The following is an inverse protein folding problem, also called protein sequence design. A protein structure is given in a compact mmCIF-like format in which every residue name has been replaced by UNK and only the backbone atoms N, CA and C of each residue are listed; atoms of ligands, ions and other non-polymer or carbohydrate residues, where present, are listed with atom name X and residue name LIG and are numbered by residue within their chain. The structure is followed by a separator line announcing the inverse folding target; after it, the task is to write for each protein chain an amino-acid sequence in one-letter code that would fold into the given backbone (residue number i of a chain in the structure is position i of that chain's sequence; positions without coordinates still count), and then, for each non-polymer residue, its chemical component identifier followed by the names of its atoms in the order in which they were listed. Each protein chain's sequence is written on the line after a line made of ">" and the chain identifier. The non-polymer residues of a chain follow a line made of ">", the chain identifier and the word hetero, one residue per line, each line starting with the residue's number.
data_IF_093544155432
#
_entry.id   IF_093544155432
#
_cell.length_a   1.000
_cell.length_b   1.000
_cell.length_c   1.000
_cell.angle_alpha   90.00
_cell.angle_beta   90.00
_cell.angle_gamma   90.00
#
_symmetry.space_group_name_H-M   'P 1'
#
loop_
_entity.id
_entity.type
_entity.pdbx_description
1 polymer ?
#
# COMPACT_ATOMS: atom_id res chain seq x y z
N UNK A 1 3.48 3.99 13.81
CA UNK A 1 3.20 4.44 12.54
C UNK A 1 2.50 3.42 11.28
N UNK A 2 1.40 3.20 10.59
CA UNK A 2 1.14 3.01 9.39
C UNK A 2 2.16 2.75 8.14
N UNK A 3 2.37 2.34 7.62
CA UNK A 3 3.55 2.26 6.16
C UNK A 3 2.67 2.35 5.28
N UNK A 4 3.05 3.10 4.52
CA UNK A 4 2.65 3.05 2.97
C UNK A 4 3.55 2.03 1.94
N UNK A 5 2.86 1.33 1.25
CA UNK A 5 4.28 -0.01 0.26
C UNK A 5 3.27 0.28 -0.81
N UNK A 6 4.73 0.67 -2.33
CA UNK A 6 4.63 0.31 -3.34
C UNK A 6 5.27 -1.17 -4.07
N UNK A 7 5.22 -1.11 -5.58
CA UNK A 7 6.19 -1.89 -5.91
C UNK A 7 6.29 -1.69 -7.48
N UNK A 8 7.67 -2.09 -7.50
CA UNK A 8 8.46 -1.51 -8.81
C UNK A 8 7.81 -2.34 -10.05
N UNK A 9 7.73 -2.63 -11.43
CA UNK A 9 6.93 -2.27 -12.36
C UNK A 9 8.07 -3.32 -13.01
N UNK A 10 9.53 -2.45 -13.03
CA UNK A 10 10.74 -2.82 -13.58
C UNK A 10 11.15 -4.21 -13.40
N UNK A 11 11.61 -4.77 -14.46
CA UNK A 11 12.43 -6.23 -14.05
C UNK A 11 13.61 -6.28 -12.95
N UNK A 12 13.36 -6.64 -12.11
CA UNK A 12 14.61 -6.61 -10.22
C UNK A 12 16.29 -7.01 -11.35
N UNK A 13 16.48 -6.85 -12.33
CA UNK A 13 17.36 -7.62 -12.93
C UNK A 13 18.32 -6.53 -13.60
N UNK A 14 17.36 -5.55 -13.84
CA UNK A 14 17.36 -4.49 -14.41
C UNK A 14 17.72 -3.34 -13.50
N UNK A 15 19.16 -3.25 -12.69
CA UNK A 15 19.16 -2.57 -11.09
C UNK A 15 18.86 -1.42 -11.62
N UNK A 16 19.59 -0.39 -12.45
CA UNK A 16 19.70 0.83 -12.15
C UNK A 16 17.83 1.03 -12.69
N UNK A 17 17.04 0.89 -13.80
CA UNK A 17 15.89 1.01 -13.60
C UNK A 17 15.46 0.87 -12.80
N UNK A 18 15.11 -0.11 -12.28
CA UNK A 18 14.44 -0.35 -10.38
C UNK A 18 15.15 0.53 -9.56
N UNK A 19 16.63 0.71 -9.88
CA UNK A 19 16.88 1.92 -7.94
C UNK A 19 16.15 3.06 -8.73
N UNK A 20 16.01 3.43 -10.27
CA UNK A 20 15.44 5.24 -10.54
C UNK A 20 14.02 4.71 -10.32
N UNK A 21 13.04 3.81 -10.44
CA UNK A 21 12.10 3.93 -9.77
C UNK A 21 11.76 3.64 -8.64
N UNK A 22 12.43 2.82 -7.60
CA UNK A 22 12.43 2.60 -6.31
C UNK A 22 12.82 4.04 -5.65
N UNK A 23 13.58 5.09 -5.89
CA UNK A 23 13.64 6.66 -5.81
C UNK A 23 12.98 7.64 -6.13
N UNK A 24 11.88 7.62 -6.91
CA UNK A 24 10.90 8.17 -7.51
C UNK A 24 9.99 7.76 -6.59
N UNK A 25 9.78 6.41 -6.51
CA UNK A 25 8.10 5.92 -5.13
C UNK A 25 8.65 6.46 -3.94
N UNK A 26 9.73 6.22 -3.41
CA UNK A 26 10.00 6.52 -2.00
C UNK A 26 9.87 8.13 -2.14
N UNK A 27 10.31 8.92 -2.80
CA UNK A 27 10.32 10.42 -2.55
C UNK A 27 8.80 10.74 -2.66
N UNK A 28 7.71 9.78 -3.99
CA UNK A 28 6.24 10.19 -3.61
C UNK A 28 5.99 9.74 -2.23
N UNK A 29 6.62 9.30 -1.20
CA UNK A 29 5.87 9.03 0.08
C UNK A 29 5.50 7.49 0.00
N UNK A 30 6.44 6.38 -0.23
CA UNK A 30 6.17 5.33 0.18
C UNK A 30 7.02 4.87 1.25
N UNK A 31 7.20 4.28 2.40
CA UNK A 31 7.91 4.30 3.28
C UNK A 31 8.65 2.29 3.43
N UNK A 32 8.31 1.54 2.34
CA UNK A 32 8.66 0.39 2.00
C UNK A 32 8.32 -0.29 0.38
N UNK A 33 9.01 -0.58 -0.30
CA UNK A 33 9.33 -0.52 -1.83
C UNK A 33 9.15 -2.49 -2.29
N UNK A 34 8.08 -2.99 -2.22
CA UNK A 34 8.36 -4.50 -2.72
C UNK A 34 9.03 -4.26 -4.56
N UNK A 35 10.00 -5.33 -4.45
CA UNK A 35 10.44 -5.72 -6.03
C UNK A 35 10.27 -7.61 -5.99
N UNK A 36 10.18 -7.90 -7.71
CA UNK A 36 9.85 -9.19 -7.74
C UNK A 36 11.32 -9.84 -7.86
N UNK A 37 11.43 -11.22 -7.41
CA UNK A 37 12.18 -12.31 -7.07
C UNK A 37 12.13 -13.72 -7.37
N UNK A 38 11.95 -13.22 -9.04
CA UNK A 38 11.26 -14.68 -9.64
C UNK A 38 12.89 -15.30 -10.47
N UNK A 39 13.20 -14.92 -10.93
CA UNK A 39 14.95 -15.61 -11.21
C UNK A 39 16.10 -15.63 -10.50
N UNK A 40 17.02 -16.34 -10.78
CA UNK A 40 18.34 -16.11 -10.42
C UNK A 40 18.89 -14.58 -10.89
N UNK A 41 18.75 -13.98 -12.27
CA UNK A 41 19.12 -12.60 -11.96
C UNK A 41 18.50 -11.76 -11.55
N UNK A 42 17.36 -11.79 -11.16
CA UNK A 42 16.28 -10.79 -10.18
C UNK A 42 16.97 -11.08 -8.59
N UNK A 43 17.34 -12.42 -8.20
CA UNK A 43 18.40 -12.18 -6.89
C UNK A 43 19.40 -12.22 -6.92
N UNK A 44 20.73 -11.81 -7.71
CA UNK A 44 21.91 -11.64 -7.83
C UNK A 44 21.90 -9.57 -8.34
N UNK A 45 20.72 -9.07 -8.66
CA UNK A 45 20.35 -7.74 -8.82
C UNK A 45 19.97 -6.96 -7.43
N UNK A 46 19.23 -7.63 -6.55
CA UNK A 46 18.76 -7.50 -5.45
C UNK A 46 20.19 -6.99 -4.05
N UNK A 47 21.59 -7.74 -4.66
CA UNK A 47 22.69 -7.46 -3.70
C UNK A 47 23.01 -6.02 -4.11
N UNK A 48 22.48 -5.42 -5.37
CA UNK A 48 23.27 -3.78 -4.97
C UNK A 48 21.77 -2.91 -4.80
N UNK A 49 20.91 -3.58 -5.08
CA UNK A 49 19.29 -3.02 -4.79
C UNK A 49 19.49 -2.31 -3.62
N UNK A 50 19.31 -3.34 -2.73
CA UNK A 50 19.23 -3.24 -1.37
C UNK A 50 20.13 -2.60 -0.73
N UNK A 51 21.52 -2.45 -1.02
CA UNK A 51 22.52 -1.62 -0.50
C UNK A 51 22.44 0.26 -0.97
N UNK A 52 21.76 0.36 -2.60
CA UNK A 52 21.44 1.50 -2.36
C UNK A 52 20.36 2.17 -2.25
N UNK A 53 19.37 1.48 -2.15
CA UNK A 53 17.70 2.05 -2.04
C UNK A 53 17.53 3.05 -0.40
N UNK A 54 16.84 3.81 -1.05
CA UNK A 54 16.71 4.87 0.16
C UNK A 54 15.52 3.86 0.80
N UNK A 55 14.66 2.97 1.03
CA UNK A 55 13.80 1.90 1.86
C UNK A 55 13.81 0.99 1.91
N UNK A 56 13.35 0.23 2.83
CA UNK A 56 13.20 -0.79 3.21
C UNK A 56 12.83 -1.59 1.87
N UNK A 57 13.48 -3.10 1.60
CA UNK A 57 12.92 -3.59 0.32
C UNK A 57 12.71 -5.30 0.75
N UNK A 58 11.54 -5.61 -0.23
CA UNK A 58 10.65 -6.79 0.47
C UNK A 58 10.69 -7.23 -1.17
N UNK A 59 11.51 -8.71 -1.30
CA UNK A 59 11.77 -9.61 -2.22
C UNK A 59 10.27 -10.30 -1.91
N UNK A 60 9.61 -10.49 -3.61
CA UNK A 60 8.05 -10.88 -3.51
C UNK A 60 8.54 -12.74 -4.14
N UNK A 61 7.98 -13.57 -3.83
CA UNK A 61 9.10 -14.54 -3.82
C UNK A 61 7.63 -15.75 -4.06
N UNK A 62 7.09 -15.89 -5.34
CA UNK A 62 6.43 -17.19 -5.85
C UNK A 62 6.65 -18.50 -5.13
N UNK A 63 7.17 -19.43 -5.72
CA UNK A 63 7.20 -20.76 -5.66
C UNK A 63 8.61 -21.29 -5.42
N UNK A 64 10.00 -20.87 -5.51
CA UNK A 64 11.03 -21.14 -5.14
C UNK A 64 12.05 -21.01 -4.23
N UNK A 65 12.02 -21.48 -3.42
CA UNK A 65 12.74 -21.64 -1.68
C UNK A 65 13.44 -21.06 -1.79
N UNK A 66 14.81 -21.15 -2.88
CA UNK A 66 16.19 -21.19 -2.91
C UNK A 66 16.42 -19.32 -3.33
N UNK A 67 15.52 -18.49 -4.27
CA UNK A 67 15.27 -17.18 -4.45
C UNK A 67 14.55 -16.51 -3.18
N UNK A 68 14.01 -17.96 -2.28
CA UNK A 68 13.81 -16.90 -0.82
C UNK A 68 15.50 -16.52 -0.29
N UNK A 69 16.27 -17.69 -0.34
CA UNK A 69 17.52 -17.81 0.76
C UNK A 69 18.53 -16.59 -0.36
N UNK A 70 18.07 -16.93 -1.48
CA UNK A 70 19.06 -16.04 -2.27
C UNK A 70 18.65 -14.25 -1.76
N UNK A 71 17.63 -14.15 -1.64
CA UNK A 71 16.84 -12.54 -1.46
C UNK A 71 17.62 -12.50 -0.18
N UNK A 72 17.58 -13.54 0.63
CA UNK A 72 17.83 -13.09 2.24
C UNK A 72 19.14 -12.71 2.43
N UNK A 73 20.12 -13.18 1.98
CA UNK A 73 21.49 -13.22 1.76
C UNK A 73 21.86 -11.92 1.02
N UNK A 74 20.93 -11.25 -0.03
CA UNK A 74 21.41 -10.17 -0.63
C UNK A 74 20.85 -9.31 0.42
N UNK A 75 20.73 -8.88 1.51
CA UNK A 75 20.29 -8.09 2.47
C UNK A 75 18.88 -7.54 2.10
N UNK A 76 17.67 -7.99 2.08
CA UNK A 76 16.00 -7.62 1.73
C UNK A 76 15.85 -7.25 3.23
N UNK A 77 14.89 -6.21 3.42
CA UNK A 77 14.31 -6.01 4.79
C UNK A 77 13.28 -7.21 4.67
N UNK A 78 12.69 -8.12 4.21
CA UNK A 78 11.64 -8.75 4.11
C UNK A 78 11.55 -9.98 3.04
N UNK A 79 10.33 -10.64 3.27
CA UNK A 79 9.85 -11.53 2.09
C UNK A 79 8.40 -11.56 1.95
N UNK A 80 7.81 -11.72 0.54
CA UNK A 80 6.32 -12.12 0.65
C UNK A 80 6.65 -13.29 0.01
N UNK A 81 6.00 -14.11 0.86
CA UNK A 81 5.82 -15.62 0.53
C UNK A 81 4.87 -16.38 1.22
N UNK A 82 3.98 -17.17 0.17
CA UNK A 82 3.24 -18.17 0.68
C UNK A 82 3.84 -19.52 0.73
N UNK A 83 4.04 -20.14 2.46
CA UNK A 83 4.59 -21.71 3.00
C UNK A 83 4.14 -22.20 1.57
N UNK A 84 2.55 -22.39 1.76
CA UNK A 84 2.19 -23.80 1.02
C UNK A 84 2.66 -23.49 -0.42
N UNK A 85 3.09 -22.85 -1.16
CA UNK A 85 3.48 -22.54 -2.29
C UNK A 85 5.03 -23.57 -2.60
N UNK A 86 5.19 -23.74 -1.53
CA UNK A 86 7.03 -24.44 -1.06
C UNK A 86 7.13 -25.82 -0.99
N UNK A 87 5.55 -26.22 -0.73
CA UNK A 87 5.04 -27.56 0.14
C UNK A 87 5.93 -28.49 0.56
N UNK A 88 7.23 -28.40 0.58
CA UNK A 88 8.21 -29.21 1.55
C UNK A 88 8.20 -28.45 2.76
N UNK A 89 8.14 -29.20 4.05
CA UNK A 89 8.27 -28.75 5.61
C UNK A 89 10.01 -28.40 5.48
N UNK A 90 10.83 -29.08 5.18
CA UNK A 90 12.26 -28.83 4.99
C UNK A 90 12.72 -27.37 4.48
N UNK A 91 12.28 -27.38 3.57
CA UNK A 91 12.37 -26.05 2.51
C UNK A 91 11.64 -24.93 3.52
N UNK A 92 10.29 -24.77 3.86
CA UNK A 92 10.19 -23.71 4.92
C UNK A 92 10.86 -23.25 5.74
N UNK A 93 10.97 -24.62 6.65
CA UNK A 93 11.90 -24.47 7.81
C UNK A 93 13.66 -24.13 7.18
N UNK A 94 13.91 -23.97 6.47
CA UNK A 94 15.28 -23.50 6.21
C UNK A 94 15.12 -21.74 5.58
N UNK A 95 13.93 -21.80 5.04
CA UNK A 95 13.46 -20.11 4.83
C UNK A 95 13.42 -19.83 6.40
N UNK A 96 12.41 -20.04 6.92
CA UNK A 96 12.89 -19.32 8.25
C UNK A 96 13.29 -19.64 9.27
N UNK A 97 14.33 -20.01 9.23
CA UNK A 97 15.51 -20.30 10.12
C UNK A 97 16.32 -18.93 9.28
N UNK A 98 16.69 -18.99 8.11
CA UNK A 98 17.44 -18.00 7.32
C UNK A 98 16.88 -16.17 7.54
N UNK A 99 15.19 -16.47 7.71
CA UNK A 99 14.67 -15.36 7.84
C UNK A 99 14.75 -14.29 9.16
N UNK A 100 15.16 -15.68 10.15
CA UNK A 100 15.40 -15.46 11.52
C UNK A 100 16.51 -14.86 12.04
N UNK A 101 17.15 -15.26 11.15
CA UNK A 101 19.11 -15.05 11.49
C UNK A 101 19.14 -13.75 11.06
N UNK A 102 18.77 -13.28 10.21
CA UNK A 102 18.68 -12.24 9.29
C UNK A 102 17.58 -11.38 10.29
N UNK A 103 16.73 -11.19 11.18
CA UNK A 103 15.91 -10.67 11.92
C UNK A 103 14.73 -9.94 10.65
N UNK A 104 14.46 -10.83 9.67
CA UNK A 104 13.61 -9.97 8.76
C UNK A 104 12.28 -10.72 8.70
N UNK A 105 10.94 -9.85 8.78
CA UNK A 105 9.75 -10.47 8.38
C UNK A 105 9.05 -10.94 7.23
N UNK A 106 8.45 -12.30 7.54
CA UNK A 106 7.55 -13.20 6.33
C UNK A 106 6.48 -12.25 6.19
N UNK A 107 6.01 -11.99 5.06
CA UNK A 107 5.16 -11.73 4.58
C UNK A 107 3.68 -13.13 4.11
N UNK A 108 2.68 -13.22 4.73
CA UNK A 108 1.75 -14.50 3.89
C UNK A 108 0.84 -13.37 3.39
N UNK A 109 0.72 -13.47 2.07
CA UNK A 109 -0.35 -12.73 0.70
C UNK A 109 -1.51 -13.66 0.33
N UNK A 110 -2.55 -13.95 0.82
CA UNK A 110 -3.49 -14.66 0.22
C UNK A 110 -4.47 -13.79 -0.92
N UNK A 111 -4.96 -14.09 -1.57
CA UNK A 111 -5.40 -13.09 -2.65
C UNK A 111 -6.73 -13.88 -3.35
N UNK A 112 -8.43 -13.63 -3.45
CA UNK A 112 -9.32 -14.03 -4.11
C UNK A 112 -8.65 -14.62 -5.71
N UNK A 113 -8.11 -14.40 -6.20
CA UNK A 113 -8.01 -14.38 -7.77
C UNK A 113 -7.38 -16.20 -7.91
N UNK A 114 -6.33 -16.35 -6.43
CA UNK A 114 -5.49 -17.63 -6.45
C UNK A 114 -5.75 -18.22 -5.41
N UNK A 115 -6.93 -18.29 -4.76
CA UNK A 115 -7.12 -19.34 -3.75
C UNK A 115 -6.86 -20.48 -4.11
N UNK A 116 -6.56 -21.27 -3.02
CA UNK A 116 -6.85 -23.06 -3.54
C UNK A 116 -8.29 -23.76 -3.74
N UNK A 117 -7.67 -24.79 -4.74
CA UNK A 117 -9.21 -25.30 -5.55
C UNK A 117 -9.62 -26.06 -4.46
N UNK A 118 -9.17 -26.67 -3.59
CA UNK A 118 -9.93 -27.71 -2.19
C UNK A 118 -10.64 -26.06 -1.29
N UNK A 119 -10.45 -24.94 -1.57
CA UNK A 119 -11.05 -24.16 -0.80
C UNK A 119 -12.29 -23.67 -1.66
N UNK A 120 -11.77 -23.67 -2.85
CA UNK A 120 -13.22 -22.98 -3.67
C UNK A 120 -13.87 -24.10 -4.05
N UNK A 121 -13.86 -25.00 -4.11
CA UNK A 121 -14.99 -26.58 -3.98
C UNK A 121 -15.73 -26.54 -2.62
N UNK A 122 -14.66 -25.97 -1.21
CA UNK A 122 -15.69 -26.24 -0.31
C UNK A 122 -16.95 -24.79 -0.04
N UNK A 123 -16.47 -24.18 -0.02
CA UNK A 123 -17.27 -23.06 0.09
C UNK A 123 -17.76 -22.10 -1.27
N UNK A 124 -17.50 -22.61 -2.73
CA UNK A 124 -18.31 -22.31 -3.81
C UNK A 124 -17.79 -21.11 -4.20
N UNK A 125 -17.06 -19.97 -3.89
CA UNK A 125 -16.42 -19.07 -4.39
C UNK A 125 -15.32 -18.39 -3.19
N UNK A 126 -14.47 -17.72 -3.70
CA UNK A 126 -13.67 -16.98 -2.98
C UNK A 126 -14.21 -15.75 -1.66
N UNK A 127 -14.88 -16.73 -0.59
CA UNK A 127 -15.81 -16.00 0.20
C UNK A 127 -14.30 -15.16 1.61
N UNK A 128 -14.94 -14.60 2.37
CA UNK A 128 -14.76 -14.08 3.42
C UNK A 128 -13.73 -15.21 4.24
N UNK A 129 -14.39 -16.06 4.58
CA UNK A 129 -14.06 -17.32 5.30
C UNK A 129 -13.04 -17.98 4.09
N UNK A 130 -13.42 -18.28 3.03
CA UNK A 130 -11.96 -18.85 2.07
C UNK A 130 -10.68 -18.40 2.35
N UNK A 131 -10.80 -17.01 2.62
CA UNK A 131 -9.82 -16.18 2.21
C UNK A 131 -9.01 -16.30 3.97
N UNK A 132 -10.04 -16.39 4.22
CA UNK A 132 -9.45 -16.65 6.11
C UNK A 132 -8.83 -18.15 6.61
N UNK A 133 -9.36 -18.92 6.07
CA UNK A 133 -9.29 -20.10 6.11
C UNK A 133 -7.46 -20.64 5.29
N UNK A 134 -7.44 -19.96 4.46
CA UNK A 134 -6.10 -20.37 3.76
C UNK A 134 -5.25 -19.30 4.21
N UNK A 135 -5.43 -18.08 4.80
CA UNK A 135 -4.41 -17.48 5.77
C UNK A 135 -3.80 -18.33 6.70
N UNK A 136 -4.74 -18.80 7.54
CA UNK A 136 -4.82 -19.68 8.81
C UNK A 136 -3.77 -20.85 8.65
N UNK A 137 -4.04 -21.21 7.38
CA UNK A 137 -3.54 -22.51 6.99
C UNK A 137 -1.74 -22.12 6.85
N UNK A 138 -1.92 -21.21 5.89
CA UNK A 138 -0.61 -20.39 5.51
C UNK A 138 0.33 -20.11 6.81
N UNK A 139 -0.21 -19.28 8.08
CA UNK A 139 0.27 -19.04 8.79
C UNK A 139 0.93 -19.82 9.53
N UNK A 140 -0.46 -21.29 10.24
CA UNK A 140 0.53 -22.93 10.59
C UNK A 140 1.76 -22.95 10.13
N UNK A 141 1.90 -23.27 8.88
CA UNK A 141 3.08 -23.52 8.58
C UNK A 141 4.42 -23.04 9.05
N UNK A 142 4.34 -21.78 9.00
CA UNK A 142 5.75 -20.87 9.95
C UNK A 142 5.32 -21.06 11.13
N UNK A 143 4.22 -21.34 12.31
CA UNK A 143 4.34 -21.05 13.31
C UNK A 143 5.02 -22.81 13.70
N UNK A 144 4.22 -23.79 13.31
CA UNK A 144 5.13 -25.29 13.09
C UNK A 144 6.65 -25.71 13.24
N UNK A 145 7.18 -24.18 12.45
CA UNK A 145 8.26 -24.25 12.35
C UNK A 145 9.19 -23.05 13.23
N UNK A 146 8.22 -22.52 14.04
CA UNK A 146 8.87 -21.18 15.55
C UNK A 146 9.21 -20.59 15.18
N UNK A 147 8.03 -19.74 13.84
CA UNK A 147 8.94 -18.67 13.02
C UNK A 147 7.67 -17.61 13.14
N UNK A 148 7.95 -16.72 14.31
CA UNK A 148 6.56 -15.70 14.06
C UNK A 148 6.35 -14.20 13.71
N UNK A 149 7.95 -13.81 13.63
CA UNK A 149 7.91 -12.49 12.87
C UNK A 149 7.19 -12.49 11.30
N UNK A 150 5.59 -12.29 11.32
CA UNK A 150 4.81 -12.66 10.00
C UNK A 150 4.23 -11.24 10.30
N UNK A 151 3.76 -10.96 8.79
CA UNK A 151 2.49 -9.76 8.53
C UNK A 151 1.66 -11.22 7.58
N UNK A 152 0.38 -10.84 7.53
CA UNK A 152 -0.80 -11.19 6.67
C UNK A 152 -1.25 -10.25 6.13
N UNK A 153 -1.97 -10.47 4.62
CA UNK A 153 -2.71 -10.20 3.94
C UNK A 153 -3.56 -10.85 3.35
N UNK A 154 -4.91 -10.85 3.22
CA UNK A 154 -6.28 -11.62 2.54
C UNK A 154 -6.69 -10.01 1.86
N UNK A 155 -6.59 -10.56 0.41
CA UNK A 155 -7.14 -9.45 -0.66
C UNK A 155 -7.86 -9.76 -1.38
N UNK A 156 -8.96 -9.17 -2.13
CA UNK A 156 -10.16 -9.51 -2.77
C UNK A 156 -10.33 -7.67 -3.73
N UNK A 157 -10.88 -8.28 -5.02
CA UNK A 157 -10.68 -7.17 -5.79
C UNK A 157 -12.54 -6.34 -5.36
N UNK A 158 -13.42 -7.52 -5.03
CA UNK A 158 -14.43 -6.96 -4.61
C UNK A 158 -14.39 -6.22 -2.84
N UNK A 159 -14.68 -4.90 -2.85
CA UNK A 159 -14.18 -4.20 -1.83
C UNK A 159 -14.97 -4.84 -0.53
N UNK A 160 -16.52 -4.99 -0.51
CA UNK A 160 -16.83 -5.61 0.70
C UNK A 160 -16.88 -7.16 1.05
N UNK A 161 -16.24 -7.84 0.28
CA UNK A 161 -15.53 -8.93 0.67
C UNK A 161 -14.18 -8.86 1.47
N UNK A 162 -13.59 -7.80 0.83
CA UNK A 162 -12.13 -7.76 0.99
C UNK A 162 -12.30 -6.94 2.54
N UNK A 163 -12.81 -6.18 2.84
CA UNK A 163 -13.51 -5.91 4.12
C UNK A 163 -13.69 -6.48 5.35
N UNK A 164 -14.99 -7.56 5.51
CA UNK A 164 -15.16 -8.60 5.63
C UNK A 164 -14.22 -9.28 6.13
N UNK A 165 -13.31 -9.90 4.93
CA UNK A 165 -11.89 -10.90 5.73
C UNK A 165 -10.91 -10.61 6.00
N UNK A 166 -11.02 -9.07 5.86
CA UNK A 166 -9.76 -8.54 7.15
C UNK A 166 -10.38 -8.05 8.46
N UNK A 167 -11.67 -7.90 8.86
CA UNK A 167 -12.34 -7.77 9.96
C UNK A 167 -12.38 -9.20 10.37
N UNK A 168 -12.84 -10.22 10.19
CA UNK A 168 -12.23 -11.84 10.52
C UNK A 168 -11.40 -12.42 10.46
N UNK A 169 -10.23 -12.02 9.98
CA UNK A 169 -8.81 -12.15 10.18
C UNK A 169 -8.37 -11.52 11.78
N UNK A 170 -8.90 -10.56 11.79
CA UNK A 170 -8.36 -9.45 12.97
C UNK A 170 -8.60 -10.13 14.13
N UNK A 171 -10.23 -10.58 14.42
CA UNK A 171 -10.39 -11.67 15.30
C UNK A 171 -9.95 -12.21 15.86
N UNK A 172 -9.21 -13.49 14.79
CA UNK A 172 -8.13 -14.63 15.28
C UNK A 172 -7.11 -14.27 15.15
N UNK A 173 -6.23 -13.21 14.82
CA UNK A 173 -4.43 -13.05 14.54
C UNK A 173 -4.06 -11.78 15.65
N UNK A 174 -3.36 -11.86 16.34
CA UNK A 174 -2.78 -10.13 16.32
C UNK A 174 -1.07 -10.13 15.79
N UNK A 175 -0.85 -10.62 14.61
CA UNK A 175 0.21 -10.18 13.78
C UNK A 175 -0.47 -9.03 12.93
N UNK A 176 0.54 -8.37 12.58
CA UNK A 176 0.26 -7.06 11.67
C UNK A 176 -0.32 -7.47 10.12
N UNK A 177 -1.35 -6.52 10.28
CA UNK A 177 -2.11 -6.69 8.51
C UNK A 177 -1.85 -5.34 7.76
N UNK A 178 -1.56 -6.20 6.33
CA UNK A 178 -1.14 -5.71 5.26
C UNK A 178 -2.22 -5.54 4.44
N UNK A 179 -3.03 -4.14 4.63
CA UNK A 179 -4.07 -3.78 3.87
C UNK A 179 -4.28 -3.44 2.15
N UNK A 180 -5.12 -3.85 1.69
CA UNK A 180 -5.19 -3.39 0.26
C UNK A 180 -6.20 -4.05 -0.75
N UNK A 181 -6.77 -3.44 -1.51
CA UNK A 181 -7.45 -4.08 -2.59
C UNK A 181 -6.69 -4.17 -4.21
N UNK A 182 -6.69 -5.49 -4.16
CA UNK A 182 -6.07 -6.29 -5.36
C UNK A 182 -6.80 -5.92 -6.93
N UNK A 183 -6.01 -5.81 -7.92
CA UNK A 183 -6.05 -6.09 -8.80
C UNK A 183 -7.64 -4.60 -9.27
N UNK A 184 -7.32 -3.41 -8.81
CA UNK A 184 -8.74 -2.48 -8.41
C UNK A 184 -9.03 -1.40 -9.39
N UNK A 185 -7.96 -1.68 -10.33
CA UNK A 185 -8.05 -1.48 -11.58
C UNK A 185 -7.24 0.25 -11.69
N UNK A 186 -7.59 0.77 -12.96
CA UNK A 186 -7.26 1.96 -13.33
C UNK A 186 -7.75 3.10 -12.99
N UNK A 187 -6.89 4.54 -13.10
CA UNK A 187 -7.67 5.62 -12.23
C UNK A 187 -9.20 6.04 -13.41
N UNK A 188 -10.33 6.86 -12.64
CA UNK A 188 -10.05 6.79 -11.70
C UNK A 188 -10.93 5.38 -10.26
N UNK A 189 -11.20 5.01 -11.26
CA UNK A 189 -12.12 3.99 -10.03
C UNK A 189 -11.24 2.75 -9.15
N UNK A 190 -9.88 2.38 -9.80
CA UNK A 190 -9.23 1.81 -8.94
C UNK A 190 -8.91 2.70 -7.47
N UNK A 191 -7.96 3.69 -7.53
CA UNK A 191 -8.27 4.92 -6.71
C UNK A 191 -9.55 4.50 -5.22
N UNK A 192 -10.70 5.03 -6.16
CA UNK A 192 -11.80 4.62 -5.47
C UNK A 192 -12.03 3.76 -4.40
N UNK A 193 -11.88 2.45 -5.31
CA UNK A 193 -12.00 1.45 -4.30
C UNK A 193 -11.16 0.98 -3.47
N UNK A 194 -9.97 1.34 -3.67
CA UNK A 194 -8.72 1.03 -2.69
C UNK A 194 -8.86 2.03 -1.65
N UNK A 195 -9.56 3.00 -1.98
CA UNK A 195 -9.54 4.42 -0.99
C UNK A 195 -10.76 3.85 0.31
N UNK A 196 -12.16 3.14 -0.08
CA UNK A 196 -12.93 2.47 0.11
C UNK A 196 -13.23 1.80 0.98
N UNK A 197 -11.79 0.94 0.68
CA UNK A 197 -12.12 -0.34 1.47
C UNK A 197 -10.89 -0.56 2.36
N UNK A 198 -9.33 0.18 2.34
CA UNK A 198 -8.36 0.26 3.06
C UNK A 198 -8.87 1.82 4.12
N UNK A 199 -9.81 2.87 3.76
CA UNK A 199 -10.44 3.93 4.93
C UNK A 199 -11.27 3.32 5.67
N UNK A 200 -12.22 2.07 5.50
CA UNK A 200 -13.02 1.49 6.84
C UNK A 200 -12.27 0.76 7.30
N UNK A 201 -11.30 0.06 6.85
CA UNK A 201 -10.58 -0.83 8.11
C UNK A 201 -9.51 -0.13 9.22
N UNK A 202 -9.09 1.10 8.18
CA UNK A 202 -8.13 1.59 9.17
C UNK A 202 -9.16 2.98 10.32
N UNK A 203 -10.08 3.12 10.18
CA UNK A 203 -10.63 3.47 10.89
C UNK A 203 -11.43 2.70 11.97
N UNK A 204 -11.55 1.96 11.58
CA UNK A 204 -12.18 0.14 12.60
C UNK A 204 -10.84 0.00 13.42
N UNK A 205 -9.15 0.90 13.73
CA UNK A 205 -7.94 0.44 13.99
C UNK A 205 -7.55 -0.69 13.50
N UNK A 206 -7.91 -1.44 12.28
CA UNK A 206 -7.18 -2.61 11.44
C UNK A 206 -6.17 -2.10 10.15
N UNK A 207 -5.05 -2.84 10.27
CA UNK A 207 -4.12 -2.69 9.62
C UNK A 207 -2.50 -1.89 9.68
N UNK A 208 -1.52 -2.14 9.53
CA UNK A 208 -0.17 -1.67 9.94
C UNK A 208 0.62 -1.33 8.48
N UNK A 209 0.13 -1.67 7.47
CA UNK A 209 0.91 -1.70 6.38
C UNK A 209 -0.68 -1.26 4.77
N UNK A 210 -0.58 -0.69 4.42
CA UNK A 210 -1.43 -0.14 3.12
C UNK A 210 -0.42 -0.39 1.96
N UNK A 211 -0.91 -0.74 0.54
CA UNK A 211 -0.93 -0.67 -0.90
C UNK A 211 -1.93 -0.76 -1.23
N UNK A 212 -2.14 0.28 -2.20
CA UNK A 212 -2.70 0.40 -3.45
C UNK A 212 -2.50 -0.09 -4.44
N UNK A 213 -3.35 -0.81 -5.33
CA UNK A 213 -3.04 -2.21 -6.30
C UNK A 213 -3.42 -1.52 -7.90
N UNK A 214 -2.88 -0.47 -8.78
CA UNK A 214 -3.15 0.65 -9.43
C UNK A 214 -2.71 -0.07 -10.39
N UNK A 215 -3.64 -0.08 -11.80
CA UNK A 215 -3.27 -0.33 -13.15
C UNK A 215 -2.69 1.51 -13.58
N UNK A 216 -1.37 1.98 -13.17
CA UNK A 216 -0.86 3.00 -13.35
C UNK A 216 0.05 2.78 -13.01
N UNK A 217 0.93 4.29 -12.61
CA UNK A 217 2.24 4.44 -12.50
C UNK A 217 2.22 3.96 -10.66
N UNK A 218 3.44 3.81 -10.51
CA UNK A 218 3.07 2.94 -8.81
C UNK A 218 3.72 4.48 -8.26
N UNK A 219 3.94 5.25 -8.87
CA UNK A 219 4.41 6.41 -7.75
C UNK A 219 2.94 7.38 -7.44
N UNK A 220 1.48 6.93 -8.07
CA UNK A 220 0.53 7.27 -8.06
C UNK A 220 0.33 6.59 -6.99
N UNK A 221 0.18 5.49 -6.88
CA UNK A 221 0.23 4.15 -5.58
C UNK A 221 0.43 4.42 -4.06
N UNK A 222 1.86 5.06 -3.92
CA UNK A 222 2.53 6.17 -3.63
C UNK A 222 1.89 7.05 -2.19
N UNK A 223 1.78 8.18 -3.82
CA UNK A 223 0.96 9.86 -2.84
C UNK A 223 -0.30 9.46 -2.68
N UNK A 224 -0.83 8.23 -3.13
CA UNK A 224 -2.26 8.09 -2.74
C UNK A 224 -2.30 7.27 -1.32
N UNK A 225 -1.73 6.36 -1.47
CA UNK A 225 -1.32 5.87 0.55
C UNK A 225 -0.85 6.82 1.18
N UNK A 226 -0.26 7.69 0.75
CA UNK A 226 0.54 9.11 1.92
C UNK A 226 -0.43 10.00 2.06
N UNK A 227 -0.98 10.42 1.17
CA UNK A 227 -2.19 11.31 1.55
C UNK A 227 -3.81 10.68 2.30
N UNK A 228 -4.02 9.48 1.69
CA UNK A 228 -5.42 9.16 2.76
C UNK A 228 -4.64 9.21 3.79
N UNK A 229 -3.10 8.65 4.35
CA UNK A 229 -3.36 8.66 5.67
C UNK A 229 -3.06 10.20 6.45
N UNK A 230 -2.37 11.17 5.71
CA UNK A 230 -2.63 12.66 6.48
C UNK A 230 -4.24 12.75 6.44
N UNK A 231 -5.55 12.33 5.34
CA UNK A 231 -6.65 13.36 5.72
C UNK A 231 -7.07 12.44 6.48
N UNK A 232 -6.73 11.16 7.27
CA UNK A 232 -7.63 10.34 8.43
C UNK A 232 -6.56 11.25 9.57
N UNK A 233 -5.48 11.90 9.79
CA UNK A 233 -5.07 11.80 10.56
C UNK A 233 -3.88 11.03 11.46
N UNK A 234 -3.60 10.40 10.83
CA UNK A 234 -3.02 9.12 11.25
C UNK A 234 -1.66 8.90 11.27
N UNK A 235 -1.08 9.98 10.27
CA UNK A 235 0.13 10.92 9.90
C UNK A 235 0.28 12.34 9.57
N UNK A 236 1.02 13.01 10.20
CA UNK A 236 1.27 13.68 10.08
C UNK A 236 1.31 14.39 8.50
N UNK A 237 1.23 15.74 8.09
CA UNK A 237 0.63 16.34 7.01
C UNK A 237 2.03 16.87 6.45
N UNK A 238 2.43 16.90 5.20
CA UNK A 238 4.04 17.17 4.85
C UNK A 238 3.47 17.85 3.40
N UNK A 239 2.34 17.69 3.10
CA UNK A 239 1.46 17.87 1.33
C UNK A 239 0.84 19.27 1.50
N UNK A 240 0.32 19.67 0.63
CA UNK A 240 -0.83 20.54 0.72
C UNK A 240 -1.77 20.30 0.61
N UNK A 241 -2.54 20.41 1.59
CA UNK A 241 -4.28 20.40 1.44
C UNK A 241 -5.14 21.41 1.17
N UNK A 242 -5.80 21.45 -0.77
CA UNK A 242 -6.22 22.75 -1.14
C UNK A 242 -7.76 22.35 -0.42
N UNK A 243 -8.41 23.17 0.15
CA UNK A 243 -10.26 22.95 0.64
C UNK A 243 -10.67 24.02 -0.42
N UNK A 244 -11.29 23.35 -1.68
CA UNK A 244 -11.78 24.65 -2.63
C UNK A 244 -13.08 24.27 -2.79
N UNK A 245 -13.77 25.51 -2.76
CA UNK A 245 -15.23 25.15 -3.14
C UNK A 245 -15.84 24.84 -4.20
N UNK A 246 -17.05 23.67 -4.44
CA UNK A 246 -17.34 23.27 -5.53
C UNK A 246 -18.17 24.13 -6.66
N UNK A 247 -18.14 25.64 -6.57
CA UNK A 247 -18.39 26.42 -7.74
C UNK A 247 -19.60 26.24 -7.77
N UNK A 248 -20.63 26.35 -7.07
CA UNK A 248 -22.24 26.56 -7.26
C UNK A 248 -22.56 27.41 -7.87
N UNK A 249 -23.63 27.78 -8.07
CA UNK A 249 -24.22 28.98 -8.69
C UNK A 249 -24.24 30.32 -7.42
N UNK A 250 -23.50 30.67 -7.05
CA UNK A 250 -23.55 31.64 -6.25
C UNK A 250 -21.81 31.56 -5.97
N UNK A 251 -21.25 31.39 -6.91
CA UNK A 251 -19.65 31.59 -7.22
C UNK A 251 -19.63 33.15 -8.28
N UNK A 252 -19.24 33.77 -7.45
CA UNK A 252 -18.60 35.18 -8.42
C UNK A 252 -17.58 34.98 -8.77
N UNK A 253 -16.80 34.14 -9.19
CA UNK A 253 -15.13 33.87 -9.77
C UNK A 253 -15.47 32.56 -10.20
N UNK A 254 -14.30 31.95 -11.24
CA UNK A 254 -13.88 30.84 -11.86
C UNK A 254 -12.99 30.44 -10.47
N UNK A 255 -14.01 29.62 -9.79
CA UNK A 255 -13.36 29.16 -8.45
C UNK A 255 -12.58 27.65 -9.35
N UNK A 256 -13.05 26.94 -9.96
CA UNK A 256 -12.29 25.80 -10.48
C UNK A 256 -10.63 26.44 -11.04
N UNK A 257 -10.40 27.39 -11.97
CA UNK A 257 -9.62 28.15 -12.11
C UNK A 257 -8.29 28.34 -11.07
N UNK A 258 -9.12 29.14 -10.52
CA UNK A 258 -8.29 29.65 -9.18
C UNK A 258 -7.94 28.52 -8.84
N UNK A 259 -8.60 27.51 -8.12
CA UNK A 259 -7.90 26.45 -7.43
C UNK A 259 -6.92 25.50 -8.51
N UNK A 260 -7.09 25.47 -9.46
CA UNK A 260 -6.10 25.04 -10.07
C UNK A 260 -4.79 25.70 -10.40
N UNK A 261 -4.78 27.00 -10.34
CA UNK A 261 -4.12 27.72 -10.50
C UNK A 261 -3.07 27.76 -9.26
N UNK A 262 -3.99 27.89 -8.17
CA UNK A 262 -3.57 27.82 -6.52
C UNK A 262 -2.56 26.29 -6.47
N UNK A 263 -3.31 25.13 -6.69
CA UNK A 263 -2.56 24.24 -6.92
C UNK A 263 -1.52 23.49 -7.86
N UNK A 264 -1.27 23.81 -8.75
CA UNK A 264 0.13 24.11 -9.40
C UNK A 264 1.13 25.37 -9.29
N UNK A 265 0.57 26.35 -8.03
CA UNK A 265 1.80 27.45 -7.86
C UNK A 265 2.59 27.03 -6.49
N UNK A 266 1.43 26.54 -6.12
CA UNK A 266 1.82 25.69 -4.37
C UNK A 266 2.30 24.31 -4.41
N UNK A 267 2.25 23.04 -5.28
CA UNK A 267 2.55 21.84 -5.01
C UNK A 267 4.02 21.97 -5.45
N UNK A 268 4.85 22.97 -6.48
CA UNK A 268 6.14 23.58 -6.43
C UNK A 268 6.90 23.75 -5.15
N UNK A 269 6.33 23.99 -3.83
CA UNK A 269 6.80 24.67 -2.99
C UNK A 269 7.39 23.48 -1.54
N UNK A 270 6.66 22.69 -1.94
CA UNK A 270 6.45 21.39 -0.62
C UNK A 270 6.09 21.76 0.80
N UNK A 271 5.43 22.57 0.73
CA UNK A 271 4.48 22.97 1.98
C UNK A 271 3.51 22.75 2.54
N UNK A 272 3.66 22.02 4.11
CA UNK A 272 2.56 21.59 4.45
C UNK A 272 1.59 22.43 5.01
N UNK A 273 0.88 23.48 3.90
CA UNK A 273 -0.16 24.29 4.52
C UNK A 273 -1.20 23.49 3.63
N UNK A 274 -2.37 24.33 4.62
CA UNK A 274 -3.79 24.42 4.55
C UNK A 274 -4.28 25.56 3.26
N UNK A 275 -5.18 25.26 2.50
CA UNK A 275 -4.96 26.70 1.66
C UNK A 275 -6.33 26.51 1.22
N UNK A 276 -7.34 27.25 1.20
CA UNK A 276 -9.08 27.19 1.57
C UNK A 276 -9.26 28.76 0.17
N UNK A 277 -9.71 28.09 -0.97
CA UNK A 277 -10.16 28.94 -2.42
C UNK A 277 -11.82 28.62 -2.36
N UNK A 278 -11.92 29.99 -2.00
CA UNK A 278 -13.85 29.98 -1.81
C UNK A 278 -13.74 31.41 -2.41
N UNK A 279 -14.97 31.10 -3.52
CA UNK A 279 -15.85 32.21 -4.93
C UNK A 279 -16.93 32.34 -4.03
N UNK A 280 -17.53 32.74 -2.54
CA UNK A 280 -18.85 33.54 -2.20
C UNK A 280 -18.21 33.86 -0.93
N UNK A 281 -19.41 34.81 -0.79
CA UNK A 281 -19.75 35.83 1.10
C UNK A 281 -19.78 34.14 1.91
N UNK A 282 -20.75 33.13 1.34
CA UNK A 282 -21.50 32.28 2.43
C UNK A 282 -20.71 31.60 3.45
N UNK A 283 -19.78 30.12 2.57
CA UNK A 283 -18.83 29.72 3.21
C UNK A 283 -17.69 30.28 3.32
N UNK A 284 -17.08 31.15 2.36
CA UNK A 284 -15.76 31.80 2.11
C UNK A 284 -15.17 32.47 3.27
N UNK A 285 -15.53 33.21 4.51
CA UNK A 285 -15.00 33.37 5.43
C UNK A 285 -14.65 32.61 6.62
N UNK A 286 -15.62 31.27 6.91
CA UNK A 286 -15.90 30.71 7.66
C UNK A 286 -14.43 29.38 7.22
N UNK A 287 -14.04 29.08 5.98
CA UNK A 287 -13.09 28.26 5.51
C UNK A 287 -12.08 28.59 5.74
N UNK A 288 -11.95 30.04 4.84
CA UNK A 288 -11.24 30.99 4.82
C UNK A 288 -10.21 31.36 6.23
N UNK A 289 -10.72 31.33 7.47
CA UNK A 289 -10.41 31.74 8.82
C UNK A 289 -9.79 30.09 9.14
N UNK A 290 -10.66 29.28 8.55
CA UNK A 290 -9.84 27.56 9.27
C UNK A 290 -8.31 27.53 8.81
N UNK A 291 -8.39 27.84 7.66
CA UNK A 291 -6.89 27.48 7.03
C UNK A 291 -5.69 28.43 7.07
N UNK A 292 -4.66 27.92 7.23
CA UNK A 292 -3.67 28.85 6.84
C UNK A 292 -3.60 29.97 5.52
N UNK A 293 -3.99 29.57 5.16
CA UNK A 293 -3.81 30.71 3.90
C UNK A 293 -5.15 30.47 3.20
N UNK A 294 -6.01 31.44 3.35
CA UNK A 294 -7.33 31.64 2.66
C UNK A 294 -7.59 32.44 1.54
N UNK A 295 -8.03 32.46 0.51
CA UNK A 295 -8.37 33.15 -0.84
C UNK A 295 -10.25 32.96 -0.60
N UNK A 296 -10.75 34.00 -0.57
CA UNK A 296 -11.95 34.23 -0.17
C UNK A 296 -12.25 35.31 -1.72
N UNK A 297 -12.46 34.41 -2.74
CA UNK A 297 -12.69 35.63 -4.45
C UNK A 297 -14.30 36.38 -3.91
N UNK A 298 -14.50 37.24 -4.76
CA UNK A 298 -15.71 38.61 -4.49
C UNK A 298 -15.63 38.98 -6.10
N UNK A 299 -16.81 39.41 -6.40
CA UNK A 299 -17.24 40.44 -7.47
C UNK A 299 -16.19 41.47 -7.01
N UNK A 300 -15.29 41.76 -7.18
CA UNK A 300 -14.46 43.33 -6.80
C UNK A 300 -13.76 43.72 -5.46
N UNK A 301 -13.22 41.79 -4.58
CA UNK A 301 -12.98 42.05 -3.70
C UNK A 301 -11.59 41.04 -3.87
#
# INVERSE_FOLDING_TARGET
>A
PISVQSMTTTKTRDVEGTLAQIYEIASNGADIVRVTCNEVEAAEGLVEITQRSPVPIIADIHFQYKLALAAIDAGVDGLRLNPGNIRKESQIKEVAKAALSANIPIRIGVNGGSLDKDLLEKYGDATPEALVESAMTELKYLEDVDFFNIKISVKHSNVPLMIESYRLLAEKVEYPLHLGVTEAGPLPGGLIKSTAGISTLLNEGIGDTIRYSLTADPIEEAKSGRQLLEYLGLRERNSLDLIACPSCGRAEVDVIKVAEEAQEALNKEDIPLQVAVMGCVVNGPGEARSADIGIAAGKNK
#
